data_IF_094746502615
#
_entry.id   IF_094746502615
#
_cell.length_a   1.000
_cell.length_b   1.000
_cell.length_c   1.000
_cell.angle_alpha   90.00
_cell.angle_beta   90.00
_cell.angle_gamma   90.00
#
_symmetry.space_group_name_H-M   'P 1'
#
loop_
_entity.id
_entity.type
_entity.pdbx_description
1 polymer ?
#
# COMPACT_ATOMS: atom_id res chain seq x y z
N UNK A 1 33.66 38.71 -19.62
CA UNK A 1 34.27 39.71 -17.86
C UNK A 1 32.70 38.91 -17.16
N UNK A 2 33.23 37.62 -16.75
CA UNK A 2 33.08 38.09 -15.27
C UNK A 2 31.94 38.10 -14.37
N UNK A 3 30.65 36.81 -13.66
CA UNK A 3 31.74 35.72 -13.34
C UNK A 3 30.24 34.94 -12.50
N UNK A 4 30.88 33.48 -12.99
CA UNK A 4 30.15 32.76 -11.89
C UNK A 4 30.52 32.84 -10.78
N UNK A 5 29.68 32.45 -9.92
CA UNK A 5 30.15 31.80 -8.57
C UNK A 5 29.13 32.24 -7.29
N UNK A 6 28.94 30.43 -6.81
CA UNK A 6 28.51 30.26 -5.39
C UNK A 6 27.17 30.49 -4.36
N UNK A 7 26.38 29.23 -4.52
CA UNK A 7 25.55 29.36 -3.34
C UNK A 7 26.22 28.07 -2.54
N UNK A 8 26.54 28.11 -1.55
CA UNK A 8 26.59 27.84 -0.16
C UNK A 8 27.22 28.53 0.58
N UNK A 9 26.53 28.57 1.97
CA UNK A 9 26.22 27.80 2.98
C UNK A 9 25.47 27.66 3.79
N UNK A 10 24.66 27.36 4.56
CA UNK A 10 23.92 27.17 6.23
C UNK A 10 23.60 26.12 6.70
N UNK A 11 25.32 25.54 7.29
CA UNK A 11 25.37 24.48 8.27
C UNK A 11 24.30 24.31 9.07
N UNK A 12 23.48 23.34 9.54
CA UNK A 12 22.68 23.03 10.59
C UNK A 12 23.64 21.42 10.95
N UNK A 13 24.51 21.57 11.96
CA UNK A 13 24.91 20.20 12.67
C UNK A 13 23.55 19.48 13.82
N UNK A 14 23.41 18.39 13.62
CA UNK A 14 22.60 17.50 14.84
C UNK A 14 22.34 16.39 14.52
N UNK A 15 22.94 15.49 14.73
CA UNK A 15 23.29 14.34 15.36
C UNK A 15 21.67 13.26 14.96
N UNK A 16 21.82 12.42 13.50
CA UNK A 16 21.06 11.86 13.01
C UNK A 16 20.71 10.71 14.06
N UNK A 17 19.23 10.04 14.29
CA UNK A 17 19.03 8.95 15.32
C UNK A 17 19.10 7.85 14.26
N UNK A 18 19.98 6.79 14.31
CA UNK A 18 20.20 5.52 13.93
C UNK A 18 19.33 4.91 12.95
N UNK A 19 19.64 5.12 11.75
CA UNK A 19 19.61 4.39 10.07
C UNK A 19 19.58 3.19 10.63
N UNK A 20 18.49 2.43 10.23
CA UNK A 20 18.56 1.31 9.93
C UNK A 20 19.26 0.77 8.02
N UNK A 21 20.33 1.32 8.30
CA UNK A 21 20.79 0.99 7.01
C UNK A 21 20.26 -0.42 6.27
N UNK A 22 19.69 -0.62 5.73
CA UNK A 22 19.37 -1.83 5.12
C UNK A 22 20.64 -2.00 3.86
N UNK A 23 21.82 -2.59 4.26
CA UNK A 23 22.98 -3.37 3.65
C UNK A 23 21.92 -4.07 2.34
N UNK A 24 22.23 -3.96 1.30
CA UNK A 24 22.25 -4.99 -0.05
C UNK A 24 23.04 -5.77 0.08
N UNK A 25 22.63 -7.15 0.28
CA UNK A 25 23.33 -8.36 0.52
C UNK A 25 23.74 -8.15 -0.79
N UNK A 26 24.95 -8.02 -1.69
CA UNK A 26 25.92 -8.50 -2.64
C UNK A 26 26.19 -9.87 -2.46
N UNK A 27 25.30 -10.74 -3.24
CA UNK A 27 25.23 -11.84 -3.43
C UNK A 27 26.21 -12.03 -4.59
N UNK A 28 27.46 -11.92 -4.07
CA UNK A 28 28.74 -12.69 -4.76
C UNK A 28 28.26 -13.57 -5.76
N UNK A 29 28.73 -13.01 -6.74
CA UNK A 29 28.42 -13.64 -8.55
C UNK A 29 29.29 -14.72 -8.52
N UNK A 30 30.18 -15.81 -7.63
CA UNK A 30 30.76 -16.32 -7.74
C UNK A 30 29.73 -17.83 -7.65
N UNK A 31 28.86 -17.54 -7.20
CA UNK A 31 28.16 -19.24 -7.04
C UNK A 31 27.42 -19.70 -7.93
N UNK A 32 27.30 -18.88 -8.96
CA UNK A 32 26.04 -18.94 -10.35
C UNK A 32 26.99 -19.67 -11.04
N UNK A 33 28.30 -19.65 -11.53
CA UNK A 33 29.21 -20.01 -13.07
C UNK A 33 29.54 -21.46 -12.20
N UNK A 34 29.26 -22.22 -11.35
CA UNK A 34 29.78 -23.58 -11.16
C UNK A 34 28.68 -24.42 -11.60
N UNK A 35 27.55 -24.38 -11.96
CA UNK A 35 26.55 -25.38 -12.18
C UNK A 35 26.59 -25.64 -13.60
N UNK A 36 26.97 -24.98 -14.40
CA UNK A 36 27.38 -24.93 -15.91
C UNK A 36 27.79 -25.81 -16.42
N UNK A 37 28.74 -26.80 -15.87
CA UNK A 37 30.24 -27.93 -16.05
C UNK A 37 29.80 -29.34 -15.45
N UNK A 38 28.75 -29.97 -15.12
CA UNK A 38 28.60 -31.32 -15.57
C UNK A 38 27.32 -32.10 -16.75
N UNK A 39 27.38 -32.05 -17.64
CA UNK A 39 27.09 -32.88 -18.67
C UNK A 39 27.26 -34.57 -18.47
N UNK A 40 26.74 -35.03 -17.78
CA UNK A 40 26.96 -36.56 -17.61
C UNK A 40 25.97 -36.78 -17.57
N UNK A 41 25.50 -37.96 -18.41
CA UNK A 41 24.36 -39.16 -18.93
C UNK A 41 24.22 -39.54 -17.43
N UNK A 42 22.95 -39.55 -16.49
CA UNK A 42 22.82 -40.43 -15.30
C UNK A 42 21.49 -40.28 -14.88
N UNK A 43 20.16 -41.08 -14.45
CA UNK A 43 19.51 -40.90 -13.72
C UNK A 43 19.35 -40.32 -12.86
N UNK A 44 20.47 -40.53 -11.60
CA UNK A 44 20.79 -39.57 -10.95
C UNK A 44 20.31 -38.07 -11.03
N UNK A 45 20.61 -37.69 -11.77
CA UNK A 45 21.24 -35.78 -11.94
C UNK A 45 19.13 -35.44 -11.96
N UNK A 46 18.31 -36.21 -12.77
CA UNK A 46 17.04 -35.73 -12.57
C UNK A 46 16.49 -35.53 -11.20
N UNK A 47 16.99 -36.90 -10.01
CA UNK A 47 16.34 -37.57 -8.81
C UNK A 47 17.05 -35.76 -7.63
N UNK A 48 18.51 -35.24 -7.85
CA UNK A 48 19.35 -34.66 -7.66
C UNK A 48 18.23 -33.25 -7.84
N UNK A 49 17.79 -32.92 -9.09
CA UNK A 49 17.53 -31.87 -9.54
C UNK A 49 15.92 -31.70 -8.80
N UNK A 50 15.13 -32.98 -8.79
CA UNK A 50 13.87 -32.95 -8.24
C UNK A 50 14.14 -32.44 -6.81
N UNK A 51 15.20 -33.17 -5.96
CA UNK A 51 15.34 -32.81 -4.36
C UNK A 51 16.05 -31.28 -4.59
N UNK A 52 16.55 -31.01 -5.11
CA UNK A 52 16.73 -29.58 -5.14
C UNK A 52 15.62 -28.85 -5.11
N UNK A 53 14.96 -28.84 -6.42
CA UNK A 53 13.62 -28.30 -6.72
C UNK A 53 12.77 -28.75 -5.75
N UNK A 54 12.45 -29.78 -5.11
CA UNK A 54 11.53 -29.73 -3.86
C UNK A 54 12.19 -29.56 -2.49
N UNK A 55 13.29 -28.96 -2.25
CA UNK A 55 13.91 -28.35 -1.33
C UNK A 55 13.90 -26.73 -1.40
N UNK A 56 13.87 -26.40 -2.45
CA UNK A 56 13.53 -24.60 -2.68
C UNK A 56 12.20 -24.91 -2.54
N UNK A 57 11.27 -25.40 -3.36
CA UNK A 57 9.66 -25.20 -2.66
C UNK A 57 9.31 -25.44 -1.31
N UNK A 58 10.25 -26.19 -0.80
CA UNK A 58 10.09 -26.32 0.38
C UNK A 58 10.55 -25.11 1.37
N UNK A 59 11.47 -24.52 1.29
CA UNK A 59 12.20 -23.21 1.31
C UNK A 59 11.28 -21.78 0.76
N UNK A 60 10.66 -22.11 -0.11
CA UNK A 60 9.70 -21.28 -0.68
C UNK A 60 8.46 -20.90 0.11
N UNK A 61 7.82 -22.68 0.30
CA UNK A 61 6.81 -22.54 1.30
C UNK A 61 7.11 -22.25 2.77
N UNK A 62 8.33 -22.85 3.17
CA UNK A 62 8.68 -21.68 4.94
C UNK A 62 9.03 -20.52 4.61
N UNK A 63 9.88 -19.80 3.43
CA UNK A 63 9.51 -18.70 3.41
C UNK A 63 8.48 -17.95 3.32
N UNK A 64 7.56 -18.40 2.58
CA UNK A 64 5.63 -18.03 2.11
C UNK A 64 5.47 -18.04 4.10
N UNK A 65 5.28 -18.89 4.72
CA UNK A 65 5.07 -19.26 5.78
C UNK A 65 5.44 -18.26 7.27
N UNK A 66 6.63 -18.00 6.34
CA UNK A 66 7.44 -16.80 7.39
C UNK A 66 6.32 -15.38 7.12
N UNK A 67 5.37 -15.66 8.05
CA UNK A 67 4.65 -14.68 8.07
C UNK A 67 5.33 -13.38 9.04
N UNK A 68 5.68 -12.46 8.42
CA UNK A 68 6.27 -11.29 9.59
C UNK A 68 4.99 -11.18 10.25
N UNK A 69 5.68 -11.24 11.96
CA UNK A 69 5.04 -11.08 12.92
C UNK A 69 4.25 -9.68 12.92
N UNK A 70 4.71 -8.86 12.15
CA UNK A 70 3.89 -7.29 11.93
C UNK A 70 3.14 -7.11 10.99
N UNK A 71 2.20 -8.69 10.10
CA UNK A 71 1.54 -8.31 9.01
C UNK A 71 0.60 -9.53 9.38
N UNK A 72 -0.93 -8.93 8.91
CA UNK A 72 -1.49 -9.70 8.58
C UNK A 72 -2.32 -9.13 6.73
N UNK A 73 -2.46 -10.18 6.01
CA UNK A 73 -3.06 -10.35 4.92
C UNK A 73 -1.93 -8.96 3.66
N UNK A 74 -0.88 -9.09 3.84
CA UNK A 74 0.26 -8.09 3.45
C UNK A 74 0.08 -7.17 3.78
N UNK A 75 -0.51 -6.43 5.17
CA UNK A 75 -0.38 -4.92 5.49
C UNK A 75 0.02 -5.10 7.26
N UNK A 76 1.38 -4.32 7.39
CA UNK A 76 1.71 -3.57 8.44
C UNK A 76 0.70 -3.49 9.73
N UNK A 77 0.58 -3.82 11.07
CA UNK A 77 0.37 -4.25 12.10
C UNK A 77 0.70 -3.09 12.95
N UNK A 78 -0.29 -2.67 13.62
CA UNK A 78 0.06 -1.65 14.98
C UNK A 78 0.59 -2.31 15.60
N UNK A 79 1.52 -1.58 16.89
CA UNK A 79 2.30 -2.23 17.71
C UNK A 79 1.80 -3.07 18.70
N UNK A 80 0.34 -2.84 19.16
CA UNK A 80 -0.62 -3.29 19.49
C UNK A 80 -1.24 -4.42 19.15
N UNK A 81 -1.48 -4.29 17.85
CA UNK A 81 -2.16 -5.20 17.04
C UNK A 81 -0.92 -6.73 16.61
N UNK A 82 -0.09 -6.61 16.96
CA UNK A 82 1.14 -7.62 16.97
C UNK A 82 0.95 -8.90 17.52
N UNK A 83 -0.06 -8.97 19.25
CA UNK A 83 -0.32 -9.68 20.07
C UNK A 83 -0.18 -11.09 19.49
N UNK A 84 0.34 -12.59 19.46
CA UNK A 84 -0.24 -13.58 19.11
C UNK A 84 -2.11 -14.41 19.56
N UNK A 85 -2.45 -13.67 20.53
CA UNK A 85 -3.51 -13.87 21.28
C UNK A 85 -4.17 -13.11 20.60
N UNK A 86 -4.37 -12.06 19.38
CA UNK A 86 -5.24 -11.13 19.05
C UNK A 86 -5.67 -12.01 17.82
N UNK A 87 -7.23 -12.24 17.71
CA UNK A 87 -8.11 -12.97 17.16
C UNK A 87 -8.49 -11.41 15.84
N UNK A 88 -7.12 -11.65 14.39
CA UNK A 88 -7.72 -10.61 13.73
C UNK A 88 -8.49 -11.04 12.28
N UNK A 89 -8.94 -12.58 12.60
CA UNK A 89 -9.99 -12.91 11.50
C UNK A 89 -11.69 -12.28 12.37
N UNK A 90 -12.16 -12.42 13.55
CA UNK A 90 -13.28 -11.98 13.78
C UNK A 90 -12.74 -10.43 14.29
N UNK A 91 -11.66 -10.25 15.15
CA UNK A 91 -11.35 -8.44 14.62
C UNK A 91 -10.59 -7.61 13.65
N UNK A 92 -10.93 -7.08 12.32
CA UNK A 92 -9.62 -6.93 12.13
C UNK A 92 -9.37 -5.35 12.18
N UNK A 93 -8.17 -4.83 12.04
CA UNK A 93 -7.98 -4.05 12.38
C UNK A 93 -8.64 -2.76 11.73
N UNK A 94 -8.76 -1.71 13.01
CA UNK A 94 -9.91 -0.30 12.29
C UNK A 94 -9.37 0.37 11.44
N UNK A 95 -9.78 0.29 10.12
CA UNK A 95 -10.02 1.45 9.02
C UNK A 95 -10.18 2.76 9.18
N UNK A 96 -9.32 3.88 9.80
CA UNK A 96 -9.73 4.78 9.06
C UNK A 96 -10.32 5.17 7.73
N UNK A 97 -12.11 5.71 7.52
CA UNK A 97 -12.33 6.18 6.83
C UNK A 97 -11.72 6.84 6.14
N UNK A 98 -11.51 6.83 4.28
CA UNK A 98 -10.99 7.81 3.37
C UNK A 98 -11.69 8.84 3.24
N UNK A 99 -12.86 9.12 3.69
CA UNK A 99 -13.80 10.03 3.32
C UNK A 99 -14.46 10.74 4.51
N UNK A 100 -14.58 12.12 5.19
CA UNK A 100 -15.23 12.01 6.10
C UNK A 100 -16.45 12.21 6.34
N UNK A 101 -17.41 12.17 7.27
CA UNK A 101 -18.58 11.81 7.23
C UNK A 101 -18.78 13.53 6.62
N UNK A 102 -19.82 13.70 5.61
CA UNK A 102 -20.59 14.83 5.10
C UNK A 102 -20.92 16.12 6.28
N UNK A 103 -20.48 17.01 6.30
CA UNK A 103 -20.88 18.04 7.19
C UNK A 103 -21.77 19.36 6.32
N UNK A 104 -23.01 19.82 6.91
CA UNK A 104 -23.51 21.29 6.44
C UNK A 104 -23.54 22.60 7.10
N UNK A 105 -23.08 23.47 7.00
CA UNK A 105 -22.88 24.96 7.47
C UNK A 105 -21.57 24.75 8.76
N UNK A 106 -20.75 23.96 7.82
CA UNK A 106 -19.32 23.66 9.00
C UNK A 106 -19.34 23.08 10.27
N UNK A 107 -20.61 22.90 10.69
CA UNK A 107 -20.60 22.55 12.23
C UNK A 107 -21.93 21.46 12.26
N UNK A 108 -22.67 21.71 11.74
CA UNK A 108 -24.00 20.51 11.92
C UNK A 108 -23.69 19.21 10.87
N UNK A 109 -23.81 17.88 11.12
CA UNK A 109 -22.95 16.70 10.68
C UNK A 109 -24.55 16.47 9.87
N UNK A 110 -24.59 15.77 9.21
CA UNK A 110 -25.95 15.03 7.86
C UNK A 110 -26.56 13.68 8.42
N UNK A 111 -25.92 13.33 9.86
CA UNK A 111 -26.77 12.53 10.23
C UNK A 111 -28.01 13.14 10.98
N UNK A 112 -27.53 14.51 11.54
CA UNK A 112 -28.81 15.29 12.13
C UNK A 112 -29.62 15.26 10.83
N UNK A 113 -29.66 16.11 9.53
CA UNK A 113 -30.38 16.27 8.83
C UNK A 113 -31.45 15.16 8.09
N UNK A 114 -30.20 14.12 8.15
CA UNK A 114 -31.50 12.34 7.91
C UNK A 114 -32.61 12.14 8.85
N UNK A 115 -32.24 12.60 10.54
CA UNK A 115 -33.38 12.28 11.40
C UNK A 115 -34.48 13.13 11.06
N UNK A 116 -34.36 14.14 10.63
CA UNK A 116 -35.45 15.35 10.51
C UNK A 116 -36.00 15.05 9.25
N UNK A 117 -35.49 14.30 8.23
CA UNK A 117 -36.02 14.00 6.89
C UNK A 117 -36.81 13.50 6.55
N UNK A 118 -36.57 12.55 7.49
CA UNK A 118 -37.75 11.01 7.65
C UNK A 118 -39.26 11.82 7.95
N UNK A 119 -39.31 12.70 8.93
CA UNK A 119 -40.44 13.43 9.67
C UNK A 119 -41.29 14.74 9.38
N UNK A 120 -40.01 15.42 8.42
CA UNK A 120 -40.51 17.18 8.11
C UNK A 120 -39.94 17.24 6.83
N UNK A 121 -39.18 16.48 6.11
CA UNK A 121 -38.85 16.53 5.19
C UNK A 121 -37.32 17.65 5.01
N UNK A 122 -37.13 18.26 3.95
CA UNK A 122 -36.21 19.06 3.72
C UNK A 122 -35.87 20.28 4.31
N UNK A 123 -36.63 20.90 4.28
CA UNK A 123 -37.05 22.23 5.01
C UNK A 123 -37.03 22.12 6.74
N UNK A 124 -37.63 20.92 7.03
CA UNK A 124 -37.61 20.81 8.16
C UNK A 124 -36.37 20.80 9.41
N UNK A 125 -35.42 20.84 9.06
CA UNK A 125 -34.04 20.65 10.25
C UNK A 125 -33.93 22.71 9.63
N UNK A 126 -34.03 23.10 8.72
CA UNK A 126 -34.20 24.25 8.67
C UNK A 126 -34.93 25.38 9.49
N UNK A 127 -36.20 24.94 9.01
CA UNK A 127 -37.28 25.62 10.06
C UNK A 127 -36.80 25.22 11.61
N UNK A 128 -36.39 24.41 11.88
CA UNK A 128 -36.37 23.89 13.46
C UNK A 128 -34.53 24.88 13.90
N UNK A 129 -33.62 24.90 13.15
CA UNK A 129 -32.89 25.68 13.68
C UNK A 129 -32.98 27.29 13.27
N UNK A 130 -34.08 27.65 12.43
CA UNK A 130 -34.08 29.07 12.61
C UNK A 130 -35.40 29.78 13.54
N UNK A 131 -36.23 28.61 13.78
CA UNK A 131 -37.05 28.59 14.98
C UNK A 131 -36.58 28.90 16.53
N UNK A 132 -35.25 28.35 16.48
CA UNK A 132 -34.17 27.86 17.55
C UNK A 132 -33.56 28.97 17.89
N UNK A 133 -33.49 29.89 16.98
CA UNK A 133 -32.75 30.99 16.67
C UNK A 133 -33.35 32.24 17.31
N UNK A 134 -34.59 32.27 16.87
CA UNK A 134 -35.47 33.23 16.92
C UNK A 134 -36.34 33.23 18.16
N UNK A 135 -36.42 31.78 18.82
CA UNK A 135 -36.56 31.57 20.37
C UNK A 135 -35.72 32.28 21.44
N UNK A 136 -34.46 31.88 20.58
CA UNK A 136 -33.26 32.67 21.55
C UNK A 136 -33.29 33.72 21.97
N UNK A 137 -33.33 34.58 21.09
CA UNK A 137 -33.57 36.07 20.87
C UNK A 137 -34.78 36.35 21.62
N UNK A 138 -36.18 35.61 21.32
CA UNK A 138 -37.07 36.58 22.06
C UNK A 138 -36.77 35.58 23.46
N UNK A 139 -36.08 34.98 23.99
CA UNK A 139 -36.12 34.78 25.40
C UNK A 139 -34.79 34.90 25.88
N UNK A 140 -34.18 35.89 24.98
CA UNK A 140 -32.73 36.60 25.46
C UNK A 140 -31.77 35.76 25.82
N UNK A 141 -31.82 34.49 25.65
CA UNK A 141 -30.72 33.49 25.86
C UNK A 141 -29.58 33.74 25.10
N UNK A 142 -29.50 34.53 24.03
CA UNK A 142 -29.03 35.26 23.11
C UNK A 142 -29.21 36.88 23.02
N UNK A 143 -28.12 37.44 23.92
CA UNK A 143 -28.44 39.10 24.01
C UNK A 143 -27.24 39.76 23.07
N UNK A 144 -27.94 40.54 22.64
CA UNK A 144 -27.44 41.55 21.62
C UNK A 144 -26.10 42.43 22.37
N UNK A 145 -25.32 42.00 22.86
CA UNK A 145 -24.35 43.05 23.77
C UNK A 145 -23.84 44.07 22.16
N UNK A 146 -22.67 44.91 23.06
CA UNK A 146 -22.16 45.88 21.85
C UNK A 146 -21.36 44.68 21.25
N UNK A 147 -20.71 43.64 21.68
CA UNK A 147 -19.41 42.74 21.35
C UNK A 147 -20.20 41.80 20.32
N UNK A 148 -21.37 42.10 20.39
CA UNK A 148 -22.09 40.77 19.06
C UNK A 148 -21.68 40.99 17.36
N UNK A 149 -21.41 42.32 17.49
CA UNK A 149 -21.22 43.14 15.59
C UNK A 149 -19.68 42.32 15.59
N UNK A 150 -18.52 42.14 16.48
CA UNK A 150 -17.22 41.94 16.88
C UNK A 150 -17.55 40.59 16.09
N UNK A 151 -18.22 39.86 16.76
CA UNK A 151 -18.27 38.87 16.60
C UNK A 151 -18.55 37.58 15.22
N UNK A 152 -19.70 38.73 14.83
CA UNK A 152 -19.92 38.46 13.20
C UNK A 152 -19.04 38.79 12.52
N UNK A 153 -18.12 39.63 12.27
CA UNK A 153 -17.26 40.04 11.85
C UNK A 153 -15.87 38.88 11.72
N UNK A 154 -15.77 38.24 12.84
CA UNK A 154 -14.72 37.45 13.06
C UNK A 154 -14.89 36.58 12.53
N UNK A 155 -16.52 35.67 12.86
CA UNK A 155 -16.89 34.65 12.26
C UNK A 155 -17.00 34.94 10.38
N UNK A 156 -17.11 35.66 9.80
CA UNK A 156 -17.20 36.10 8.68
C UNK A 156 -16.10 36.05 7.97
N UNK A 157 -15.05 36.47 8.54
CA UNK A 157 -13.68 36.34 8.60
C UNK A 157 -12.38 34.81 8.48
N UNK A 158 -13.44 34.50 9.75
CA UNK A 158 -12.46 32.73 9.58
C UNK A 158 -13.30 32.12 8.44
N UNK A 159 -14.75 32.44 7.81
CA UNK A 159 -15.04 31.42 7.06
C UNK A 159 -14.57 31.86 5.71
N UNK A 160 -14.24 33.45 5.51
CA UNK A 160 -13.68 34.03 3.94
C UNK A 160 -11.97 33.45 4.14
N UNK A 161 -11.49 32.97 5.37
CA UNK A 161 -10.18 32.41 5.70
C UNK A 161 -10.32 30.50 4.55
N UNK A 162 -11.25 29.97 5.57
CA UNK A 162 -11.15 28.49 5.49
C UNK A 162 -11.61 28.75 3.88
N UNK A 163 -12.38 29.19 3.05
CA UNK A 163 -12.60 29.00 1.93
C UNK A 163 -11.73 29.43 0.73
N UNK A 164 -10.59 30.13 1.19
CA UNK A 164 -9.98 30.63 -0.03
C UNK A 164 -8.05 29.71 0.73
N UNK A 165 -7.98 29.43 2.18
CA UNK A 165 -6.80 28.66 2.45
C UNK A 165 -6.94 26.89 2.15
N UNK A 166 -8.35 26.58 2.64
CA UNK A 166 -8.85 25.35 2.39
C UNK A 166 -8.50 24.44 1.49
N UNK A 167 -8.56 25.07 0.10
CA UNK A 167 -8.07 24.00 -1.05
C UNK A 167 -6.47 23.55 -1.33
N UNK A 168 -6.05 24.65 -0.84
CA UNK A 168 -4.63 25.02 -0.45
C UNK A 168 -4.01 23.88 0.06
N UNK A 169 -4.44 24.08 1.53
CA UNK A 169 -4.02 23.20 2.61
C UNK A 169 -4.43 21.82 2.25
N UNK A 170 -5.64 21.51 1.96
CA UNK A 170 -6.21 20.17 1.89
C UNK A 170 -5.59 19.53 0.66
N UNK A 171 -4.93 20.35 -0.50
CA UNK A 171 -3.85 19.48 -1.44
C UNK A 171 -2.43 19.17 -0.95
N UNK A 172 -1.92 20.13 -0.10
CA UNK A 172 -1.25 20.03 0.46
C UNK A 172 -0.88 18.60 1.05
N UNK A 173 -1.67 18.22 1.86
CA UNK A 173 -2.11 17.19 2.87
C UNK A 173 -2.06 15.65 2.08
N UNK A 174 -2.95 16.49 0.96
CA UNK A 174 -3.15 14.92 -0.03
C UNK A 174 -2.07 14.87 -0.62
N UNK A 175 -1.08 15.31 -1.18
CA UNK A 175 -0.08 15.59 -2.07
C UNK A 175 1.26 14.35 -1.00
N UNK A 176 1.15 14.91 0.07
CA UNK A 176 1.74 14.19 1.37
C UNK A 176 1.74 12.57 1.67
N UNK A 177 0.32 11.94 1.74
CA UNK A 177 -0.41 10.65 1.91
C UNK A 177 -0.02 10.13 0.61
N UNK A 178 -0.27 10.89 -1.13
CA UNK A 178 0.11 10.37 -2.36
C UNK A 178 1.12 9.56 -2.46
N UNK A 179 2.08 10.30 -2.31
CA UNK A 179 3.33 10.11 -1.99
C UNK A 179 4.09 8.44 -1.04
N UNK A 180 3.37 8.74 -0.03
CA UNK A 180 3.43 7.89 0.91
C UNK A 180 3.13 6.76 0.27
N UNK A 181 2.09 6.51 -0.66
CA UNK A 181 0.94 5.51 -1.08
C UNK A 181 1.44 5.22 -2.21
N UNK A 182 2.13 6.35 -3.07
CA UNK A 182 3.06 5.79 -4.22
C UNK A 182 4.25 4.86 -3.93
N UNK A 183 5.00 5.23 -2.82
CA UNK A 183 6.30 4.84 -2.14
C UNK A 183 5.93 3.30 -1.97
N UNK A 184 4.81 3.26 -1.24
CA UNK A 184 4.54 1.85 -1.19
C UNK A 184 4.31 0.45 -2.13
N UNK A 185 3.39 0.84 -3.05
CA UNK A 185 2.88 0.57 -4.44
C UNK A 185 4.10 0.64 -5.05
N UNK A 186 5.20 1.16 -5.62
CA UNK A 186 6.23 0.74 -6.33
C UNK A 186 7.07 -0.12 -5.98
N UNK A 187 7.16 -0.28 -4.48
CA UNK A 187 7.68 -1.57 -3.85
C UNK A 187 7.07 -2.86 -4.19
N UNK A 188 6.04 -3.09 -4.31
CA UNK A 188 5.30 -3.86 -3.90
C UNK A 188 5.12 -4.23 -5.89
N UNK A 189 4.49 -3.69 -6.76
CA UNK A 189 4.83 -3.81 -7.80
C UNK A 189 5.75 -3.65 -8.59
N UNK A 190 7.05 -3.66 -7.80
CA UNK A 190 8.38 -3.65 -8.23
C UNK A 190 8.65 -5.91 -7.82
N UNK A 191 8.22 -5.78 -6.88
CA UNK A 191 8.50 -6.89 -6.24
C UNK A 191 7.52 -8.49 -7.14
N UNK A 192 6.34 -7.54 -7.06
CA UNK A 192 5.42 -8.36 -7.90
C UNK A 192 5.72 -8.62 -9.81
N UNK A 193 6.33 -8.19 -10.29
CA UNK A 193 6.96 -8.34 -11.59
C UNK A 193 8.59 -8.72 -11.53
N UNK A 194 8.65 -8.78 -10.28
CA UNK A 194 10.49 -9.74 -10.18
C UNK A 194 9.81 -11.08 -9.90
N UNK A 195 9.04 -11.32 -8.80
CA UNK A 195 7.96 -12.68 -9.13
C UNK A 195 7.83 -13.21 -10.21
N UNK A 196 7.01 -12.54 -11.11
CA UNK A 196 6.57 -12.82 -12.26
C UNK A 196 7.68 -13.07 -13.49
N UNK A 197 8.61 -12.56 -13.26
CA UNK A 197 9.76 -12.51 -14.15
C UNK A 197 10.36 -14.35 -13.79
N UNK A 198 10.49 -14.61 -12.33
CA UNK A 198 11.16 -15.40 -11.91
C UNK A 198 10.30 -16.84 -12.48
N UNK A 199 8.80 -17.26 -12.40
CA UNK A 199 8.11 -17.77 -12.49
C UNK A 199 8.04 -18.26 -14.32
N UNK A 200 8.02 -16.84 -14.86
CA UNK A 200 8.45 -17.55 -16.42
C UNK A 200 9.50 -18.11 -16.80
N UNK A 201 10.59 -17.71 -15.99
CA UNK A 201 12.01 -18.66 -16.50
C UNK A 201 11.62 -19.53 -15.55
N UNK A 202 11.33 -20.48 -14.45
CA UNK A 202 10.55 -21.67 -14.36
C UNK A 202 10.03 -22.21 -15.25
N UNK A 203 8.87 -21.48 -15.86
CA UNK A 203 7.48 -22.35 -16.82
C UNK A 203 8.75 -22.47 -18.16
N UNK A 204 9.53 -21.84 -18.26
CA UNK A 204 10.55 -22.25 -19.37
C UNK A 204 11.34 -23.72 -19.52
N UNK A 205 11.35 -23.37 -18.16
CA UNK A 205 12.86 -24.71 -18.22
C UNK A 205 12.52 -25.99 -17.66
N UNK A 206 11.01 -25.76 -17.03
CA UNK A 206 9.85 -27.01 -17.53
C UNK A 206 9.73 -27.53 -18.74
N UNK A 207 9.20 -26.52 -20.08
CA UNK A 207 8.99 -26.98 -20.91
C UNK A 207 10.50 -27.33 -21.74
N UNK A 208 11.85 -26.57 -21.28
CA UNK A 208 12.62 -27.38 -22.04
C UNK A 208 12.73 -29.13 -21.29
N UNK A 209 12.95 -29.26 -20.24
CA UNK A 209 13.07 -30.49 -19.70
C UNK A 209 11.81 -31.31 -20.33
N UNK A 210 10.55 -31.28 -20.45
CA UNK A 210 9.62 -31.60 -20.86
C UNK A 210 9.93 -31.98 -22.70
N UNK A 211 10.47 -31.03 -23.36
CA UNK A 211 10.66 -31.00 -24.81
C UNK A 211 12.25 -32.81 -25.19
N UNK A 212 13.13 -32.58 -23.92
CA UNK A 212 13.73 -33.66 -24.08
C UNK A 212 13.62 -35.21 -24.30
N UNK A 213 12.41 -35.22 -23.37
CA UNK A 213 11.76 -36.58 -23.53
C UNK A 213 11.16 -37.02 -24.60
N UNK A 214 10.51 -35.76 -25.21
CA UNK A 214 9.59 -36.13 -26.59
C UNK A 214 10.85 -35.86 -27.54
N UNK A 215 11.77 -35.33 -27.46
CA UNK A 215 12.81 -35.71 -28.48
C UNK A 215 13.78 -36.32 -28.64
N UNK A 216 13.59 -37.42 -27.26
CA UNK A 216 14.44 -38.46 -26.92
C UNK A 216 13.34 -39.98 -27.62
N UNK A 217 11.94 -39.85 -27.34
CA UNK A 217 10.76 -40.02 -27.84
C UNK A 217 10.84 -40.65 -29.39
N UNK A 218 11.13 -39.16 -30.42
CA UNK A 218 11.03 -39.10 -31.65
C UNK A 218 12.52 -39.60 -32.24
N UNK A 219 13.57 -39.75 -31.44
CA UNK A 219 15.00 -40.25 -31.71
C UNK A 219 14.91 -41.87 -31.83
N UNK A 220 13.76 -42.65 -30.78
CA UNK A 220 13.78 -44.08 -30.81
C UNK A 220 12.35 -44.22 -32.15
N UNK A 221 11.88 -43.64 -32.47
CA UNK A 221 10.63 -44.26 -33.57
C UNK A 221 11.71 -43.92 -34.84
N UNK A 222 12.30 -42.86 -35.12
CA UNK A 222 13.14 -42.80 -36.23
C UNK A 222 14.13 -44.21 -36.46
N UNK A 223 15.12 -44.56 -35.05
CA UNK A 223 15.17 -45.81 -35.67
C UNK A 223 14.21 -47.28 -36.06
N UNK A 224 13.74 -47.27 -35.11
CA UNK A 224 12.29 -48.03 -35.24
C UNK A 224 11.72 -47.91 -36.85
N UNK A 225 11.73 -46.95 -37.32
CA UNK A 225 11.26 -47.07 -38.85
C UNK A 225 12.59 -47.24 -39.94
N UNK A 226 13.68 -46.89 -39.38
CA UNK A 226 14.64 -47.60 -40.06
C UNK A 226 14.78 -48.84 -40.31
N UNK A 227 14.69 -49.46 -39.07
CA UNK A 227 14.74 -51.12 -38.63
C UNK A 227 14.05 -52.05 -39.59
N UNK A 228 12.11 -51.26 -39.56
CA UNK A 228 10.88 -51.50 -40.08
C UNK A 228 11.02 -52.04 -41.86
N UNK A 229 12.15 -50.63 -42.36
CA UNK A 229 12.15 -50.71 -43.63
C UNK A 229 13.11 -50.93 -44.38
N UNK A 230 13.70 -51.82 -43.21
CA UNK A 230 15.06 -52.99 -44.00
C UNK A 230 14.82 -54.59 -44.14
#
# INVERSE_FOLDING_TARGET
MLTKFTRTLLSYNGTAPSLITYRPLSISNKFFQSTISKSKTDDKSLAEQKEKVLRVEDSLNDLSSVKWRTEYNGKRLWPHDQWPERDLVNYPPYKLREVPNPVRWYCIPESWFKFFYEKTGVTGPYMFFYGLIIYGFSKEYIVLWYDFTEYLILAAAVITVVKKLGPSVGNAFRGWHLEEVDRYNSVVNNSKAMAGKMLHSYEESLERAGSIGKLNEVRKDIINMGLETS
#
